data_IF_071952252852
#
_entry.id   IF_071952252852
#
_cell.length_a   1.000
_cell.length_b   1.000
_cell.length_c   1.000
_cell.angle_alpha   90.00
_cell.angle_beta   90.00
_cell.angle_gamma   90.00
#
_symmetry.space_group_name_H-M   'P 1'
#
loop_
_entity.id
_entity.type
_entity.pdbx_description
1 polymer ?
#
# COMPACT_ATOMS: atom_id res chain seq x y z
N UNK A 1 -18.14 -10.78 -56.53
CA UNK A 1 -18.27 -9.43 -55.34
C UNK A 1 -17.70 -9.69 -54.32
N UNK A 2 -16.61 -8.31 -54.09
CA UNK A 2 -16.08 -8.51 -53.05
C UNK A 2 -16.57 -8.28 -51.95
N UNK A 3 -16.17 -9.29 -50.35
CA UNK A 3 -16.82 -8.56 -49.68
C UNK A 3 -15.32 -8.38 -48.83
N UNK A 4 -15.72 -6.91 -48.57
CA UNK A 4 -14.46 -5.91 -47.80
C UNK A 4 -14.98 -6.27 -46.41
N UNK A 5 -13.91 -6.98 -45.46
CA UNK A 5 -13.61 -6.96 -44.25
C UNK A 5 -13.49 -5.84 -43.38
N UNK A 6 -13.83 -5.01 -42.45
CA UNK A 6 -12.40 -3.95 -42.44
C UNK A 6 -12.23 -4.37 -40.93
N UNK A 7 -10.97 -5.04 -41.11
CA UNK A 7 -10.15 -5.30 -39.08
C UNK A 7 -10.11 -4.00 -39.49
N UNK A 8 -10.58 -3.64 -37.68
CA UNK A 8 -10.32 -2.16 -37.23
C UNK A 8 -9.49 -2.76 -35.87
N UNK A 9 -8.31 -2.21 -36.33
CA UNK A 9 -6.84 -2.67 -35.26
C UNK A 9 -7.28 -1.28 -34.24
N UNK A 10 -8.00 -2.11 -33.50
CA UNK A 10 -7.62 -1.64 -31.65
C UNK A 10 -6.19 -1.71 -31.50
N UNK A 11 -5.37 -0.57 -31.66
CA UNK A 11 -4.41 -0.43 -31.03
C UNK A 11 -4.62 -0.38 -29.41
N UNK A 12 -3.85 -1.47 -28.85
CA UNK A 12 -4.33 -1.49 -27.36
C UNK A 12 -2.53 -0.88 -26.95
N UNK A 13 -2.89 0.61 -26.74
CA UNK A 13 -1.31 1.46 -26.23
C UNK A 13 -1.03 0.33 -25.10
N UNK A 14 0.26 -0.25 -25.30
CA UNK A 14 0.64 -0.84 -24.26
C UNK A 14 1.18 0.17 -23.05
N UNK A 15 0.84 0.19 -21.99
CA UNK A 15 1.57 1.07 -21.16
C UNK A 15 3.17 0.85 -21.15
N UNK A 16 3.98 1.96 -21.62
CA UNK A 16 5.28 1.65 -22.20
C UNK A 16 6.06 1.23 -20.75
N UNK A 17 6.68 0.22 -20.40
CA UNK A 17 6.94 -0.43 -19.04
C UNK A 17 8.08 0.54 -18.89
N UNK A 18 8.16 1.08 -17.63
CA UNK A 18 9.30 2.36 -17.33
C UNK A 18 10.31 1.50 -17.79
N UNK A 19 10.79 2.89 -17.95
CA UNK A 19 12.37 2.12 -19.11
C UNK A 19 13.09 1.51 -17.52
N UNK A 20 13.83 0.71 -17.95
CA UNK A 20 14.71 -0.51 -16.91
C UNK A 20 16.11 0.40 -16.45
N UNK A 21 15.28 0.53 -15.11
CA UNK A 21 16.18 1.46 -14.21
C UNK A 21 17.88 0.80 -14.31
N UNK A 22 18.58 0.92 -14.68
CA UNK A 22 19.81 0.21 -14.82
C UNK A 22 20.60 0.95 -13.59
N UNK A 23 20.70 -0.21 -12.28
CA UNK A 23 20.85 -0.53 -11.16
C UNK A 23 21.93 -0.16 -11.06
N UNK A 24 22.92 -0.44 -12.29
CA UNK A 24 24.48 -0.49 -11.98
C UNK A 24 25.57 1.15 -12.34
N UNK A 25 24.04 2.13 -12.60
CA UNK A 25 24.69 3.55 -13.04
C UNK A 25 24.72 3.68 -11.43
N UNK A 26 25.57 5.04 -11.15
CA UNK A 26 26.27 5.76 -9.93
C UNK A 26 25.17 6.67 -9.58
N UNK A 27 24.78 7.19 -8.53
CA UNK A 27 23.53 7.70 -8.23
C UNK A 27 23.36 9.14 -8.92
N UNK A 28 24.04 9.48 -8.83
CA UNK A 28 24.51 11.21 -9.75
C UNK A 28 24.17 10.85 -11.48
N UNK A 29 23.90 9.30 -12.00
CA UNK A 29 23.23 9.37 -13.37
C UNK A 29 21.65 9.03 -13.21
N UNK A 30 20.85 8.26 -12.10
CA UNK A 30 19.88 7.86 -11.47
C UNK A 30 19.20 9.36 -10.99
N UNK A 31 19.87 9.87 -10.17
CA UNK A 31 19.12 11.35 -10.30
C UNK A 31 18.70 12.57 -10.97
N UNK A 32 18.17 12.64 -11.90
CA UNK A 32 17.38 13.46 -12.80
C UNK A 32 17.70 14.87 -12.27
N UNK A 33 19.43 15.63 -11.70
CA UNK A 33 19.89 16.86 -10.66
C UNK A 33 18.22 17.75 -11.34
N UNK A 34 18.14 18.24 -12.49
CA UNK A 34 17.87 19.06 -13.84
C UNK A 34 15.93 19.10 -13.05
N UNK A 35 15.86 17.65 -12.39
CA UNK A 35 14.02 17.65 -12.52
C UNK A 35 14.05 17.49 -10.89
N UNK A 36 14.71 17.13 -10.00
CA UNK A 36 14.42 17.51 -8.48
C UNK A 36 14.28 18.26 -7.98
N UNK A 37 13.61 18.85 -7.22
CA UNK A 37 12.87 20.13 -6.10
C UNK A 37 13.69 20.21 -5.26
N UNK A 38 14.47 20.81 -5.20
CA UNK A 38 14.76 21.35 -3.25
C UNK A 38 14.36 21.83 -2.58
N UNK A 39 13.49 21.48 -1.72
CA UNK A 39 12.64 21.98 -0.11
C UNK A 39 13.12 21.78 1.02
N UNK A 40 13.38 23.17 1.25
CA UNK A 40 13.59 23.11 3.16
C UNK A 40 12.76 21.81 3.58
N UNK A 41 13.00 20.47 4.53
CA UNK A 41 12.59 19.94 4.81
C UNK A 41 11.25 20.19 5.70
N UNK A 42 10.59 19.88 5.94
CA UNK A 42 9.06 20.63 6.74
C UNK A 42 8.98 19.97 8.48
N UNK A 43 8.74 21.25 8.82
CA UNK A 43 8.93 21.06 10.13
C UNK A 43 8.11 19.93 10.50
N UNK A 44 8.85 18.77 11.20
CA UNK A 44 7.97 17.81 11.78
C UNK A 44 8.42 18.43 13.30
N UNK A 45 6.92 18.67 13.59
CA UNK A 45 6.14 19.37 15.22
C UNK A 45 6.95 17.79 15.96
N UNK A 46 7.34 17.89 17.38
CA UNK A 46 7.49 16.58 18.04
C UNK A 46 6.31 15.62 18.27
N UNK A 47 6.60 14.35 17.80
CA UNK A 47 5.22 13.63 18.61
C UNK A 47 5.51 13.26 19.19
N UNK A 48 4.28 13.18 19.92
CA UNK A 48 3.94 13.23 21.50
C UNK A 48 4.26 11.60 21.06
N UNK A 49 4.82 10.82 21.96
CA UNK A 49 5.13 9.31 22.33
C UNK A 49 3.90 8.92 22.30
N UNK A 50 3.43 8.06 21.08
CA UNK A 50 2.33 6.80 21.54
C UNK A 50 3.09 5.51 22.17
N UNK A 51 2.83 4.89 23.27
CA UNK A 51 3.30 3.62 23.09
C UNK A 51 2.90 2.99 22.55
N UNK A 52 4.40 1.66 22.13
CA UNK A 52 3.75 0.30 20.92
C UNK A 52 2.43 -0.18 21.30
N UNK A 53 1.61 0.03 19.85
CA UNK A 53 0.70 -0.62 20.36
C UNK A 53 1.07 -2.34 20.12
N UNK A 54 1.03 -3.00 21.42
CA UNK A 54 1.08 -4.43 21.33
C UNK A 54 -0.23 -4.41 20.79
N UNK A 55 -0.05 -5.46 19.21
CA UNK A 55 -0.93 -6.18 18.85
C UNK A 55 -1.24 -7.24 19.82
N UNK A 56 -2.16 -7.39 20.45
CA UNK A 56 -3.19 -8.28 21.28
C UNK A 56 -3.92 -8.91 20.41
N UNK A 57 -3.82 -10.36 20.17
CA UNK A 57 -4.52 -11.20 19.70
C UNK A 57 -5.90 -10.69 20.69
N UNK A 58 -6.73 -10.17 19.76
CA UNK A 58 -8.09 -9.98 20.25
C UNK A 58 -8.90 -11.47 20.11
N UNK A 59 -9.71 -12.33 20.80
CA UNK A 59 -9.93 -13.50 20.45
C UNK A 59 -11.32 -12.64 20.47
N UNK A 60 -11.95 -13.36 19.13
CA UNK A 60 -13.46 -12.73 18.46
C UNK A 60 -14.56 -12.91 19.63
N UNK A 61 -14.33 -12.76 20.78
CA UNK A 61 -15.55 -12.58 21.72
C UNK A 61 -16.57 -11.54 21.37
N UNK A 62 -17.69 -11.74 21.29
CA UNK A 62 -18.75 -10.59 20.77
C UNK A 62 -18.83 -9.59 21.54
N UNK A 63 -17.77 -9.12 21.22
CA UNK A 63 -18.10 -7.34 22.28
C UNK A 63 -17.92 -6.18 21.13
N UNK A 64 -19.04 -5.67 20.42
CA UNK A 64 -18.87 -4.52 20.11
C UNK A 64 -18.80 -4.42 18.88
N UNK A 65 -19.25 -5.06 17.79
CA UNK A 65 -18.81 -5.18 16.28
C UNK A 65 -19.25 -3.75 15.73
N UNK A 66 -18.24 -3.07 15.33
CA UNK A 66 -18.69 -1.84 14.68
C UNK A 66 -19.11 -2.00 13.48
N UNK A 67 -19.88 -2.95 13.03
CA UNK A 67 -20.59 -3.02 11.97
C UNK A 67 -22.19 -3.67 12.04
N UNK A 68 -23.39 -3.56 11.18
CA UNK A 68 -24.29 -4.29 11.56
C UNK A 68 -23.94 -5.76 11.43
N UNK A 69 -24.54 -6.85 12.74
CA UNK A 69 -23.80 -8.07 12.95
C UNK A 69 -24.54 -9.09 11.62
N UNK A 70 -25.57 -8.69 10.49
CA UNK A 70 -26.23 -9.16 9.35
C UNK A 70 -24.71 -8.90 8.06
N UNK A 71 -24.17 -7.73 8.57
CA UNK A 71 -22.59 -7.30 7.62
C UNK A 71 -21.51 -8.27 7.75
N UNK A 72 -21.12 -8.14 9.45
CA UNK A 72 -20.66 -8.79 10.31
C UNK A 72 -20.59 -10.66 9.19
N UNK A 73 -21.85 -11.44 9.97
CA UNK A 73 -22.04 -12.73 9.62
C UNK A 73 -21.82 -13.36 7.99
N UNK A 74 -22.17 -12.02 6.72
CA UNK A 74 -21.96 -11.77 5.80
C UNK A 74 -20.38 -11.75 5.04
N UNK A 75 -19.43 -11.18 5.68
CA UNK A 75 -18.38 -10.78 5.51
C UNK A 75 -17.35 -12.04 5.65
N UNK A 76 -17.64 -12.46 7.24
CA UNK A 76 -17.42 -13.70 7.88
C UNK A 76 -17.53 -15.08 6.43
N UNK A 77 -18.83 -15.43 6.02
CA UNK A 77 -18.99 -15.61 4.73
C UNK A 77 -18.17 -16.06 4.08
N UNK A 78 -17.99 -14.49 3.62
CA UNK A 78 -17.48 -14.17 1.99
C UNK A 78 -15.66 -14.31 2.28
N UNK A 79 -15.26 -14.39 3.54
CA UNK A 79 -13.85 -14.11 3.80
C UNK A 79 -13.32 -16.08 3.83
N UNK A 80 -14.25 -16.56 4.42
CA UNK A 80 -14.39 -18.56 4.44
C UNK A 80 -14.14 -18.63 2.95
N UNK A 81 -14.59 -18.03 2.13
CA UNK A 81 -15.10 -18.77 0.76
C UNK A 81 -13.95 -18.42 -0.41
N UNK A 82 -13.37 -17.25 0.47
CA UNK A 82 -12.09 -16.59 -0.42
C UNK A 82 -11.06 -17.49 0.00
N UNK A 83 -10.72 -17.75 1.31
CA UNK A 83 -9.61 -18.60 2.06
C UNK A 83 -10.00 -19.81 1.28
N UNK A 84 -10.86 -20.48 1.03
CA UNK A 84 -10.82 -21.70 0.28
C UNK A 84 -10.32 -21.61 -0.94
N UNK A 85 -11.14 -20.61 -1.71
CA UNK A 85 -10.55 -20.75 -3.23
C UNK A 85 -8.84 -20.34 -2.95
N UNK A 86 -8.21 -20.00 -2.11
CA UNK A 86 -7.03 -19.30 -2.11
C UNK A 86 -5.93 -20.85 -1.67
N UNK A 87 -7.08 -21.55 -0.85
CA UNK A 87 -6.45 -22.87 -0.22
C UNK A 87 -6.08 -24.00 -1.21
N UNK A 88 -7.40 -23.84 -2.23
CA UNK A 88 -7.32 -24.72 -3.29
C UNK A 88 -6.57 -24.73 -4.78
N UNK A 89 -6.00 -23.06 -4.53
CA UNK A 89 -4.61 -22.60 -5.48
C UNK A 89 -3.47 -22.96 -4.86
N UNK A 90 -3.10 -22.79 -3.56
CA UNK A 90 -1.78 -23.40 -3.14
C UNK A 90 -0.90 -24.08 -4.25
N UNK A 91 0.47 -24.11 -4.31
CA UNK A 91 1.23 -24.65 -5.49
C UNK A 91 1.69 -25.77 -4.15
N UNK A 92 2.69 -26.59 -5.42
CA UNK A 92 3.44 -27.58 -4.89
C UNK A 92 4.48 -27.04 -4.02
N UNK A 93 4.67 -26.12 -4.17
CA UNK A 93 5.78 -25.02 -3.57
C UNK A 93 5.55 -24.36 -2.17
N UNK A 94 3.99 -24.98 -2.15
CA UNK A 94 3.93 -23.67 -1.01
C UNK A 94 3.19 -22.08 -1.11
N UNK A 95 3.49 -21.98 -2.47
CA UNK A 95 2.94 -20.49 -2.84
C UNK A 95 1.87 -20.30 -3.69
N UNK A 96 1.54 -19.05 -3.67
CA UNK A 96 0.94 -18.64 -5.13
C UNK A 96 1.26 -17.42 -6.33
N UNK A 97 1.11 -17.77 -7.62
CA UNK A 97 1.60 -17.22 -8.41
C UNK A 97 0.38 -16.09 -9.06
N UNK A 98 1.54 -14.98 -9.15
CA UNK A 98 0.68 -14.09 -9.70
C UNK A 98 0.36 -14.46 -11.26
N UNK A 99 1.47 -14.90 -12.31
CA UNK A 99 1.69 -15.10 -13.40
C UNK A 99 1.84 -16.20 -14.44
N UNK A 100 0.80 -16.50 -15.24
CA UNK A 100 0.22 -17.77 -16.10
C UNK A 100 1.31 -17.40 -17.76
N UNK A 101 2.12 -16.32 -18.20
CA UNK A 101 2.55 -15.92 -19.26
C UNK A 101 4.22 -16.40 -19.56
N UNK A 102 3.81 -16.99 -20.88
CA UNK A 102 5.24 -17.36 -21.58
C UNK A 102 6.18 -16.06 -21.67
N UNK A 103 7.15 -16.02 -20.81
CA UNK A 103 7.85 -14.95 -20.89
C UNK A 103 9.42 -15.09 -20.70
N UNK A 104 10.43 -14.30 -21.30
CA UNK A 104 11.90 -14.24 -21.52
C UNK A 104 12.21 -14.25 -19.57
N UNK A 105 13.65 -14.71 -19.53
CA UNK A 105 14.43 -14.71 -18.23
C UNK A 105 13.93 -13.65 -17.55
N UNK A 106 14.07 -11.97 -18.01
CA UNK A 106 13.79 -11.19 -17.16
C UNK A 106 11.84 -11.11 -16.45
N UNK A 107 11.67 -12.18 -17.07
CA UNK A 107 9.91 -11.99 -16.69
C UNK A 107 9.63 -13.07 -15.73
N UNK A 108 10.54 -13.92 -15.61
CA UNK A 108 10.41 -15.16 -14.59
C UNK A 108 11.06 -14.56 -13.71
N UNK A 109 12.03 -13.82 -13.02
CA UNK A 109 12.46 -13.12 -12.05
C UNK A 109 11.04 -12.42 -11.27
N UNK A 110 10.95 -11.38 -12.32
CA UNK A 110 9.85 -10.60 -11.68
C UNK A 110 8.61 -11.38 -10.87
N UNK A 111 8.14 -12.09 -11.77
CA UNK A 111 7.26 -13.18 -11.23
C UNK A 111 7.73 -13.61 -9.89
N UNK A 112 8.61 -14.68 -10.23
CA UNK A 112 9.37 -14.97 -8.16
C UNK A 112 9.28 -13.92 -7.36
N UNK A 113 9.69 -12.75 -7.23
CA UNK A 113 9.69 -12.14 -6.50
C UNK A 113 8.25 -11.64 -6.12
N UNK A 114 7.27 -11.30 -7.31
CA UNK A 114 5.81 -10.96 -7.61
C UNK A 114 5.20 -12.10 -6.17
N UNK A 115 5.38 -13.11 -6.83
CA UNK A 115 4.93 -14.71 -6.10
C UNK A 115 5.06 -14.38 -4.65
N UNK A 116 6.40 -14.32 -4.07
CA UNK A 116 6.97 -14.05 -3.28
C UNK A 116 6.04 -12.88 -2.15
N UNK A 117 6.01 -12.03 -2.43
CA UNK A 117 5.19 -11.28 -1.57
C UNK A 117 3.41 -11.63 -1.75
N UNK A 118 3.50 -11.70 -2.96
CA UNK A 118 1.67 -12.30 -2.85
C UNK A 118 1.67 -13.65 -2.15
N UNK A 119 2.43 -14.49 -1.80
CA UNK A 119 2.72 -15.80 -0.97
C UNK A 119 2.90 -15.36 0.65
N UNK A 120 3.63 -14.41 0.77
CA UNK A 120 3.09 -13.82 1.77
C UNK A 120 1.61 -12.73 2.44
N UNK A 121 1.42 -12.39 1.68
CA UNK A 121 0.23 -11.34 1.68
C UNK A 121 -0.96 -12.72 1.96
N UNK A 122 -1.39 -13.74 1.14
CA UNK A 122 -1.89 -14.93 1.95
C UNK A 122 -1.66 -15.27 3.10
N UNK A 123 -0.51 -15.45 3.02
CA UNK A 123 -0.24 -16.27 4.25
C UNK A 123 -0.93 -14.82 5.90
N UNK A 124 -1.03 -13.46 5.57
CA UNK A 124 -1.50 -12.58 6.29
C UNK A 124 -2.64 -13.02 6.91
N UNK A 125 -3.60 -12.97 5.38
CA UNK A 125 -4.62 -13.22 5.12
C UNK A 125 -5.35 -14.45 5.70
N UNK A 126 -4.77 -15.04 6.35
CA UNK A 126 -4.74 -17.11 6.73
C UNK A 126 -4.46 -16.48 8.36
N UNK A 127 -3.13 -16.10 8.80
CA UNK A 127 -2.84 -15.57 10.15
C UNK A 127 -4.10 -14.61 10.53
N UNK A 128 -4.70 -13.34 10.05
CA UNK A 128 -5.64 -12.31 10.63
C UNK A 128 -6.89 -13.57 11.07
N UNK A 129 -7.49 -13.89 10.52
CA UNK A 129 -8.73 -14.60 10.71
C UNK A 129 -8.67 -15.55 11.91
N UNK A 130 -7.47 -16.35 12.24
CA UNK A 130 -7.53 -16.54 13.27
C UNK A 130 -7.72 -18.17 13.50
N UNK A 131 -8.37 -18.62 12.57
CA UNK A 131 -8.69 -19.90 12.13
C UNK A 131 -7.93 -20.95 11.50
N UNK A 132 -6.55 -20.67 11.08
CA UNK A 132 -5.52 -21.91 10.34
C UNK A 132 -4.93 -21.88 12.14
N UNK A 133 -4.59 -23.19 12.80
CA UNK A 133 -3.37 -23.11 13.33
C UNK A 133 -2.14 -22.79 12.80
N UNK A 134 -0.99 -22.18 13.04
CA UNK A 134 0.34 -21.63 12.21
C UNK A 134 1.08 -23.08 12.13
N UNK A 135 0.40 -23.95 12.89
CA UNK A 135 0.92 -25.74 12.14
C UNK A 135 0.00 -26.15 11.19
N UNK A 136 -1.06 -25.63 10.36
CA UNK A 136 -1.73 -26.48 9.30
C UNK A 136 -0.91 -26.10 8.06
N UNK A 137 -1.14 -27.21 7.23
CA UNK A 137 -0.10 -27.53 6.24
C UNK A 137 -0.30 -26.16 5.21
N UNK A 138 -1.00 -25.44 4.93
CA UNK A 138 -0.84 -24.48 4.28
C UNK A 138 -0.21 -23.46 4.80
N UNK A 139 -0.50 -23.37 5.47
CA UNK A 139 0.48 -22.11 6.78
C UNK A 139 2.08 -22.63 6.70
N UNK A 140 2.06 -24.22 6.93
CA UNK A 140 3.80 -24.12 7.07
C UNK A 140 4.20 -23.74 5.67
N UNK A 141 3.65 -24.61 5.05
CA UNK A 141 4.28 -24.78 3.16
C UNK A 141 4.52 -23.44 2.88
N UNK A 142 3.64 -22.44 3.02
CA UNK A 142 3.86 -21.00 2.88
C UNK A 142 4.75 -20.43 3.55
N UNK A 143 5.06 -20.17 4.45
CA UNK A 143 6.31 -20.31 5.63
C UNK A 143 7.69 -20.72 4.72
N UNK A 144 7.57 -22.18 4.69
CA UNK A 144 8.79 -22.50 4.13
C UNK A 144 9.10 -22.27 2.88
N UNK A 145 7.95 -22.28 1.66
CA UNK A 145 8.42 -21.22 0.50
C UNK A 145 8.73 -20.01 0.48
N UNK A 146 8.69 -18.91 1.50
CA UNK A 146 8.83 -17.65 1.86
C UNK A 146 10.54 -17.74 1.92
N UNK A 147 10.74 -18.60 3.02
CA UNK A 147 11.94 -18.39 3.71
C UNK A 147 13.15 -19.88 2.57
N UNK A 148 12.38 -20.47 1.76
CA UNK A 148 13.51 -21.04 0.22
C UNK A 148 14.04 -20.11 -0.26
N UNK A 149 13.32 -18.57 -0.87
CA UNK A 149 13.15 -17.86 -1.73
C UNK A 149 14.16 -16.79 -1.36
N UNK A 150 13.66 -16.25 0.05
CA UNK A 150 14.68 -14.92 0.43
C UNK A 150 15.75 -15.55 1.55
N UNK A 151 16.40 -16.80 2.13
CA UNK A 151 17.34 -16.78 2.35
C UNK A 151 16.94 -17.09 4.13
N UNK A 152 16.55 -18.36 4.07
CA UNK A 152 16.51 -18.93 5.91
C UNK A 152 17.97 -19.13 6.60
N UNK A 153 17.52 -20.21 7.46
CA UNK A 153 18.84 -20.25 8.32
C UNK A 153 19.94 -20.69 7.70
N UNK A 154 20.95 -19.30 8.01
CA UNK A 154 22.58 -19.50 7.78
C UNK A 154 22.71 -19.32 6.25
N UNK A 155 21.53 -18.22 6.05
CA UNK A 155 22.21 -17.05 4.53
C UNK A 155 21.76 -16.09 4.44
N UNK A 156 22.65 -14.76 4.18
CA UNK A 156 21.82 -13.67 4.28
C UNK A 156 20.56 -13.11 3.74
N UNK A 157 19.57 -12.19 4.18
CA UNK A 157 18.42 -12.49 4.33
C UNK A 157 18.22 -11.11 2.52
N UNK A 158 17.80 -11.80 1.82
CA UNK A 158 17.67 -11.14 0.55
C UNK A 158 16.49 -11.41 -0.17
N UNK A 159 15.27 -10.36 -0.12
CA UNK A 159 14.24 -10.18 -0.47
C UNK A 159 13.85 -10.53 -2.09
N UNK A 160 14.98 -10.18 -2.80
CA UNK A 160 14.76 -10.03 -3.96
C UNK A 160 16.21 -10.08 -4.36
N UNK A 161 16.39 -11.14 -4.98
CA UNK A 161 17.73 -11.51 -5.31
C UNK A 161 18.21 -11.30 -6.88
N UNK A 162 17.38 -10.94 -8.10
CA UNK A 162 17.06 -10.42 -8.96
C UNK A 162 17.00 -9.01 -9.28
N UNK A 163 16.76 -7.93 -8.48
CA UNK A 163 16.22 -6.80 -8.40
C UNK A 163 14.93 -6.48 -8.63
N UNK A 164 14.10 -5.18 -8.19
CA UNK A 164 13.06 -5.03 -8.46
C UNK A 164 12.12 -4.97 -7.79
N UNK A 165 11.40 -5.80 -6.63
CA UNK A 165 10.34 -5.58 -6.00
C UNK A 165 10.94 -6.04 -4.53
N UNK A 166 12.40 -5.68 -4.08
CA UNK A 166 12.62 -6.08 -2.58
C UNK A 166 11.84 -5.68 -1.97
N UNK A 167 11.27 -4.27 -1.91
CA UNK A 167 10.74 -3.36 -0.90
C UNK A 167 9.17 -4.34 -0.61
N UNK A 168 8.57 -4.55 -1.87
CA UNK A 168 7.06 -5.24 -1.35
C UNK A 168 7.45 -6.63 -0.65
N UNK A 169 8.48 -7.32 -1.21
CA UNK A 169 8.89 -8.49 -0.83
C UNK A 169 8.89 -8.30 0.71
N UNK A 170 9.87 -7.63 1.16
CA UNK A 170 10.48 -7.24 2.75
C UNK A 170 9.06 -6.58 3.39
N UNK A 171 8.19 -5.92 2.70
CA UNK A 171 7.47 -5.38 3.39
C UNK A 171 6.25 -6.29 3.60
N UNK A 172 5.78 -7.32 2.83
CA UNK A 172 4.85 -8.30 2.90
C UNK A 172 4.95 -9.27 3.92
N UNK A 173 6.05 -10.07 3.44
CA UNK A 173 7.06 -11.11 4.69
C UNK A 173 6.49 -10.19 6.03
N UNK A 174 7.36 -9.06 6.70
CA UNK A 174 7.68 -8.47 7.63
C UNK A 174 5.85 -8.12 8.26
N UNK A 175 5.24 -7.98 7.34
CA UNK A 175 3.56 -7.86 7.35
C UNK A 175 2.74 -9.23 7.97
N UNK A 176 3.64 -10.26 7.17
CA UNK A 176 3.15 -11.27 7.37
C UNK A 176 3.36 -12.30 8.97
N UNK A 177 4.62 -11.68 9.19
CA UNK A 177 5.57 -12.09 10.59
C UNK A 177 4.94 -12.24 11.63
N UNK A 178 4.49 -10.86 11.66
CA UNK A 178 3.96 -9.94 12.77
C UNK A 178 2.59 -10.19 13.09
N UNK A 179 1.88 -10.92 12.07
CA UNK A 179 0.52 -10.99 12.41
C UNK A 179 0.52 -12.68 12.46
N UNK A 180 1.48 -13.21 12.45
CA UNK A 180 1.68 -14.67 13.16
C UNK A 180 2.20 -14.84 14.76
N UNK A 181 3.25 -14.01 14.84
CA UNK A 181 4.03 -13.67 16.27
C UNK A 181 5.01 -15.12 16.63
N UNK A 182 5.01 -16.34 16.00
CA UNK A 182 5.84 -17.01 16.11
C UNK A 182 7.35 -16.92 16.81
N UNK A 183 8.04 -17.34 17.78
CA UNK A 183 9.01 -17.34 18.05
C UNK A 183 10.15 -17.91 16.67
N UNK A 184 9.92 -18.60 15.73
CA UNK A 184 10.84 -18.99 14.99
C UNK A 184 11.08 -18.27 14.01
N UNK A 185 9.87 -16.97 13.69
CA UNK A 185 10.00 -16.10 12.67
C UNK A 185 10.69 -14.90 12.89
N UNK A 186 10.55 -14.64 14.08
CA UNK A 186 11.31 -13.50 14.42
C UNK A 186 12.74 -13.14 14.11
N UNK A 187 13.83 -13.98 13.73
CA UNK A 187 14.58 -13.88 13.03
C UNK A 187 14.39 -13.09 11.66
N UNK A 188 13.52 -13.87 10.65
CA UNK A 188 13.02 -13.49 9.10
C UNK A 188 12.40 -12.01 9.36
N UNK A 189 11.38 -11.91 10.56
CA UNK A 189 10.95 -10.91 10.71
C UNK A 189 11.87 -9.77 10.88
N UNK A 190 12.88 -9.76 11.75
CA UNK A 190 14.05 -8.74 12.37
C UNK A 190 15.14 -8.29 10.86
N UNK A 191 14.71 -9.03 10.04
CA UNK A 191 15.99 -8.74 8.71
C UNK A 191 15.16 -7.94 8.25
N UNK A 192 13.77 -8.91 7.61
CA UNK A 192 13.10 -7.73 6.97
C UNK A 192 12.87 -6.19 7.25
N UNK A 193 12.69 -6.39 8.11
CA UNK A 193 12.84 -4.27 8.71
C UNK A 193 14.10 -3.99 8.91
N UNK A 194 14.98 -4.36 8.92
CA UNK A 194 16.58 -3.96 8.65
C UNK A 194 16.76 -4.17 7.23
N UNK A 195 16.12 -4.72 6.71
CA UNK A 195 16.49 -4.45 5.17
C UNK A 195 15.84 -3.33 4.72
N UNK A 196 14.64 -3.24 4.70
CA UNK A 196 13.75 -1.85 4.81
C UNK A 196 14.19 -0.47 5.19
N UNK A 197 14.44 -0.40 6.49
CA UNK A 197 14.90 0.96 6.96
C UNK A 197 16.73 1.55 5.92
N UNK A 198 17.08 -0.24 5.74
CA UNK A 198 18.65 -0.30 4.93
C UNK A 198 18.53 0.54 3.85
N UNK A 199 17.33 -0.02 3.21
CA UNK A 199 17.17 0.79 1.56
C UNK A 199 16.71 1.92 1.66
N UNK A 200 16.03 2.38 2.55
CA UNK A 200 15.13 3.80 2.41
C UNK A 200 16.01 5.03 2.37
N UNK A 201 15.88 5.60 0.80
CA UNK A 201 16.66 7.12 0.74
C UNK A 201 16.78 8.09 1.57
N UNK A 202 18.26 8.22 2.60
CA UNK A 202 18.73 8.96 2.70
C UNK A 202 19.91 9.46 2.67
N UNK A 203 20.71 9.81 3.88
CA UNK A 203 22.21 10.65 3.28
C UNK A 203 23.07 9.73 3.09
N UNK A 204 23.05 8.73 3.60
CA UNK A 204 23.88 7.56 3.38
C UNK A 204 23.76 7.21 1.71
N UNK A 205 23.37 7.34 1.35
CA UNK A 205 22.98 6.97 -0.29
C UNK A 205 23.68 8.59 -1.33
N UNK A 206 23.61 9.23 -0.11
CA UNK A 206 23.82 11.10 -0.62
C UNK A 206 22.57 11.70 -0.85
N UNK A 207 21.59 11.44 -0.41
CA UNK A 207 20.50 11.96 -1.31
C UNK A 207 19.53 12.77 0.63
N UNK A 208 20.42 14.26 0.67
CA UNK A 208 20.15 15.54 0.83
C UNK A 208 18.54 15.46 1.70
N UNK A 209 18.15 16.00 3.00
CA UNK A 209 17.04 16.48 3.78
C UNK A 209 16.26 16.90 2.58
N UNK A 210 16.78 18.01 1.44
CA UNK A 210 16.42 18.67 0.89
C UNK A 210 15.71 18.13 -0.28
N UNK A 211 16.27 17.17 -0.80
CA UNK A 211 15.66 16.39 -1.83
C UNK A 211 14.48 16.21 -2.19
N UNK A 212 13.69 15.95 -2.77
CA UNK A 212 12.71 15.57 -3.37
C UNK A 212 12.57 13.68 -2.99
N UNK A 213 13.87 12.92 -3.17
CA UNK A 213 13.68 11.52 -2.92
C UNK A 213 13.98 11.05 -0.81
N UNK A 214 14.16 12.34 -0.58
CA UNK A 214 14.44 11.95 0.61
C UNK A 214 13.42 11.43 1.87
N UNK A 215 13.70 9.85 2.75
CA UNK A 215 12.50 9.27 2.82
C UNK A 215 11.89 8.31 2.62
N UNK A 216 11.54 8.33 1.36
CA UNK A 216 10.80 7.75 0.27
C UNK A 216 11.67 6.03 0.07
N UNK A 217 10.95 5.35 0.08
CA UNK A 217 11.74 3.99 -0.13
C UNK A 217 11.28 3.52 -2.35
N UNK A 218 12.27 3.04 -2.73
CA UNK A 218 11.68 2.11 -4.06
C UNK A 218 11.10 0.86 -4.67
N UNK A 219 11.13 0.89 -5.59
CA UNK A 219 11.31 -1.12 -5.78
C UNK A 219 12.06 -1.94 -4.91
N UNK A 220 12.99 -1.60 -5.57
CA UNK A 220 14.33 -2.13 -5.08
C UNK A 220 15.69 -1.29 -4.02
N UNK A 221 16.77 -1.66 -3.98
CA UNK A 221 17.58 -0.93 -3.13
C UNK A 221 18.21 0.33 -3.84
N UNK A 222 17.75 0.48 -5.21
CA UNK A 222 18.34 1.40 -6.16
C UNK A 222 17.06 1.95 -7.34
N UNK A 223 15.96 1.92 -6.40
CA UNK A 223 14.46 2.13 -7.44
C UNK A 223 13.91 3.83 -7.00
N UNK A 224 13.61 4.41 -8.00
CA UNK A 224 13.41 5.53 -7.70
C UNK A 224 12.04 5.48 -6.82
N UNK A 225 12.24 6.25 -5.78
CA UNK A 225 10.60 6.83 -4.75
C UNK A 225 9.51 6.70 -4.58
N UNK A 226 8.36 6.10 -4.18
CA UNK A 226 7.17 6.25 -4.79
C UNK A 226 5.96 5.70 -3.46
N UNK A 227 4.97 6.69 -3.44
CA UNK A 227 4.15 6.42 -1.81
C UNK A 227 3.76 5.24 -2.07
N UNK A 228 4.15 4.37 -3.62
CA UNK A 228 3.09 2.67 -3.13
C UNK A 228 4.11 2.21 -1.97
N UNK A 229 5.31 1.98 -2.54
CA UNK A 229 6.42 1.32 -1.80
C UNK A 229 6.70 1.96 -0.40
N UNK A 230 6.56 3.33 -0.31
CA UNK A 230 7.06 4.07 1.01
C UNK A 230 5.85 3.33 1.68
N UNK A 231 4.52 3.74 2.00
CA UNK A 231 3.98 3.19 2.38
C UNK A 231 3.54 1.43 2.37
N UNK A 232 3.95 0.96 1.96
CA UNK A 232 3.99 -0.67 2.37
C UNK A 232 4.80 -0.80 3.27
N UNK A 233 6.43 -0.15 3.23
CA UNK A 233 7.46 0.06 4.11
C UNK A 233 7.19 0.40 5.39
N UNK A 234 5.80 1.13 5.37
CA UNK A 234 5.48 1.87 6.43
C UNK A 234 4.44 1.60 7.44
N UNK A 235 3.73 0.54 6.14
CA UNK A 235 2.45 -0.65 6.95
C UNK A 235 3.59 -1.54 7.82
N UNK A 236 4.67 -2.19 6.98
CA UNK A 236 5.37 -3.34 8.03
C UNK A 236 6.29 -2.86 8.60
N UNK A 237 6.67 -1.55 9.03
CA UNK A 237 7.07 -1.41 10.38
C UNK A 237 5.86 -1.12 11.31
N UNK A 238 4.97 -0.74 11.01
CA UNK A 238 3.94 -0.50 11.98
C UNK A 238 3.51 -1.85 12.31
N UNK A 239 3.32 -2.63 11.33
CA UNK A 239 2.72 -4.01 11.99
C UNK A 239 3.64 -5.28 12.64
N UNK A 240 5.59 -4.36 12.57
CA UNK A 240 6.26 -4.95 13.33
C UNK A 240 6.55 -4.15 14.48
N UNK A 241 5.30 -3.44 14.93
CA UNK A 241 5.44 -2.18 16.33
C UNK A 241 6.69 -1.58 16.32
N UNK A 242 7.69 -0.72 15.14
CA UNK A 242 8.59 -0.07 15.08
C UNK A 242 7.75 1.21 15.68
N UNK A 243 8.64 2.22 16.67
CA UNK A 243 7.50 3.50 16.80
C UNK A 243 7.83 4.34 16.00
N UNK A 244 6.51 5.19 15.94
CA UNK A 244 6.96 6.25 15.25
C UNK A 244 7.71 7.82 15.71
N UNK A 245 8.41 7.33 16.79
CA UNK A 245 10.03 8.05 16.41
C UNK A 245 11.21 7.06 16.24
N UNK A 246 10.82 6.20 15.22
CA UNK A 246 11.92 5.49 14.76
C UNK A 246 12.54 6.39 13.58
N UNK A 247 13.87 6.98 13.25
CA UNK A 247 14.24 7.90 12.46
C UNK A 247 13.74 7.08 10.94
N UNK A 248 13.53 6.04 10.44
CA UNK A 248 13.04 5.71 9.40
C UNK A 248 12.11 6.10 9.20
N UNK A 249 11.04 5.58 10.39
CA UNK A 249 9.43 6.63 10.13
C UNK A 249 9.41 8.10 9.81
N UNK A 250 10.75 8.83 10.87
CA UNK A 250 10.60 10.15 10.82
C UNK A 250 10.99 10.95 9.28
N UNK A 251 11.69 10.00 8.81
CA UNK A 251 12.59 10.41 7.36
C UNK A 251 11.39 9.94 5.95
N UNK A 252 10.37 8.62 6.63
CA UNK A 252 9.16 8.45 5.56
C UNK A 252 7.98 9.79 5.47
N UNK A 253 8.19 10.37 6.94
CA UNK A 253 7.13 11.88 6.86
C UNK A 253 7.35 12.73 6.11
N UNK A 254 8.91 13.02 5.93
CA UNK A 254 9.53 13.79 4.97
C UNK A 254 8.76 13.73 3.59
N UNK A 255 9.29 12.43 3.33
CA UNK A 255 8.65 12.13 1.80
C UNK A 255 7.27 12.24 1.81
N UNK A 256 6.50 11.48 2.68
CA UNK A 256 4.74 11.77 2.62
C UNK A 256 4.38 12.99 2.77
N UNK A 257 4.72 14.01 3.42
CA UNK A 257 4.56 15.56 3.08
C UNK A 257 4.83 16.26 1.62
N UNK A 258 6.17 15.50 1.24
CA UNK A 258 6.21 16.03 -0.23
C UNK A 258 5.78 15.70 -1.59
N UNK A 259 5.07 14.15 -1.17
CA UNK A 259 3.73 13.44 -2.21
C UNK A 259 2.43 14.65 -1.90
N UNK A 260 1.96 15.06 -0.57
CA UNK A 260 1.13 15.83 -0.94
C UNK A 260 0.50 16.93 -1.55
N UNK A 261 -0.87 17.15 -2.31
CA UNK A 261 -1.07 18.39 -3.16
C UNK A 261 -1.73 19.36 -2.15
N UNK A 262 -0.75 19.68 -1.15
CA UNK A 262 -0.94 20.98 -0.04
C UNK A 262 0.31 21.77 0.04
N UNK A 263 0.00 23.21 -0.81
CA UNK A 263 0.83 23.98 -0.98
C UNK A 263 1.08 24.26 0.62
N UNK A 264 0.65 24.67 1.59
CA UNK A 264 0.78 25.16 2.86
C UNK A 264 2.00 24.20 3.14
N UNK A 265 2.50 23.02 2.79
CA UNK A 265 3.58 21.92 3.61
C UNK A 265 4.54 21.25 2.03
N UNK A 266 4.02 21.77 1.04
CA UNK A 266 4.95 21.36 0.26
C UNK A 266 4.99 22.30 -1.25
N UNK A 267 6.24 23.26 -0.99
CA UNK A 267 6.73 24.04 -1.89
C UNK A 267 6.94 23.55 -3.36
N UNK A 268 6.68 22.14 -3.88
CA UNK A 268 6.86 21.89 -5.40
C UNK A 268 6.02 22.30 -6.27
N UNK A 269 6.22 23.06 -7.43
CA UNK A 269 5.89 23.71 -8.20
C UNK A 269 4.24 22.82 -8.51
N UNK A 270 4.31 21.77 -8.19
CA UNK A 270 2.78 21.16 -9.34
C UNK A 270 1.95 20.93 -7.77
N UNK A 271 2.66 21.43 -6.59
CA UNK A 271 1.90 21.24 -5.39
C UNK A 271 1.35 22.58 -5.33
N UNK A 272 2.29 23.96 -5.37
CA UNK A 272 2.25 25.45 -4.51
C UNK A 272 1.17 26.07 -5.71
N UNK A 273 1.54 25.40 -7.43
CA UNK A 273 0.73 25.95 -8.60
C UNK A 273 -1.05 25.12 -8.63
N UNK A 274 -0.84 23.64 -8.36
CA UNK A 274 -1.76 22.58 -8.52
C UNK A 274 -2.97 22.76 -7.86
N UNK A 275 -3.88 22.07 -8.23
CA UNK A 275 -5.26 21.70 -7.11
C UNK A 275 -5.28 21.67 -5.78
N UNK A 276 -4.11 21.84 -5.04
CA UNK A 276 -4.03 22.27 -3.40
C UNK A 276 -5.27 21.84 -2.68
N UNK A 277 -5.70 20.12 -3.12
CA UNK A 277 -7.30 19.30 -2.85
C UNK A 277 -6.81 18.50 -1.59
N UNK A 278 -5.41 18.78 -0.98
CA UNK A 278 -5.14 17.94 0.42
C UNK A 278 -4.87 16.31 -0.02
N UNK A 279 -5.01 15.68 -1.22
CA UNK A 279 -4.85 14.25 -1.32
C UNK A 279 -3.46 14.24 -1.84
N UNK A 280 -3.17 13.07 -2.52
CA UNK A 280 -1.68 12.73 -2.67
C UNK A 280 -1.46 12.01 -4.07
N UNK A 281 -0.15 12.36 -5.08
CA UNK A 281 0.41 11.91 -5.80
C UNK A 281 0.70 10.62 -5.81
N UNK A 282 1.45 9.87 -7.13
CA UNK A 282 2.26 8.52 -7.06
C UNK A 282 3.75 8.67 -6.10
N UNK A 283 4.31 10.02 -6.51
CA UNK A 283 5.85 10.52 -6.21
C UNK A 283 6.16 11.77 -6.46
N UNK A 284 6.64 12.42 -5.36
CA UNK A 284 7.31 14.17 -5.78
C UNK A 284 8.75 13.93 -6.60
N UNK A 285 9.13 12.67 -6.71
CA UNK A 285 10.67 12.27 -7.31
C UNK A 285 10.64 12.78 -8.70
N UNK A 286 12.08 13.22 -8.82
CA UNK A 286 11.94 13.81 -10.47
C UNK A 286 11.11 15.03 -10.56
N UNK A 287 10.65 15.94 -9.56
CA UNK A 287 9.41 16.52 -10.02
C UNK A 287 8.19 16.27 -9.90
N UNK A 288 7.96 15.46 -9.63
CA UNK A 288 6.30 14.75 -9.32
C UNK A 288 5.88 13.75 -10.75
N UNK A 289 5.34 12.93 -9.97
CA UNK A 289 4.03 12.13 -11.30
C UNK A 289 2.79 11.64 -10.53
N UNK A 290 1.88 12.01 -11.17
CA UNK A 290 0.73 11.72 -10.70
C UNK A 290 0.30 10.07 -12.10
N UNK A 291 -0.40 9.24 -12.06
CA UNK A 291 -1.19 8.20 -12.64
C UNK A 291 -2.53 9.09 -12.96
N UNK A 292 -3.18 9.41 -12.37
CA UNK A 292 -4.27 10.23 -12.45
C UNK A 292 -4.70 11.36 -13.34
N UNK A 293 -2.94 12.09 -13.32
CA UNK A 293 -2.63 13.22 -14.27
C UNK A 293 -2.73 12.33 -15.95
N UNK A 294 -2.14 11.18 -15.85
CA UNK A 294 -1.90 10.35 -17.34
C UNK A 294 -3.59 9.89 -17.39
N UNK A 295 -4.23 9.60 -16.72
CA UNK A 295 -5.61 8.86 -16.90
C UNK A 295 -6.50 10.07 -17.11
N UNK A 296 -6.45 11.57 -16.86
CA UNK A 296 -6.82 12.47 -17.11
C UNK A 296 -6.16 13.19 -18.95
N UNK A 297 -5.60 12.67 -19.15
CA UNK A 297 -4.81 12.95 -20.66
C UNK A 297 -3.57 14.27 -20.58
N UNK A 298 -3.53 14.61 -19.26
CA UNK A 298 -2.57 15.87 -18.81
C UNK A 298 -1.10 15.32 -19.11
N UNK A 299 -0.57 13.78 -19.54
CA UNK A 299 0.72 13.54 -19.36
C UNK A 299 0.58 13.25 -17.61
N UNK A 300 1.90 11.99 -17.48
CA UNK A 300 2.01 11.35 -16.26
C UNK A 300 2.44 12.48 -15.50
N UNK A 301 3.53 13.38 -15.68
CA UNK A 301 4.23 14.41 -15.38
C UNK A 301 3.78 15.57 -15.65
N UNK A 302 2.64 16.25 -15.63
CA UNK A 302 1.52 17.18 -16.53
C UNK A 302 2.21 18.29 -17.79
N UNK A 303 2.95 16.95 -18.49
CA UNK A 303 3.77 17.60 -19.36
C UNK A 303 2.48 18.25 -20.62
N UNK A 304 1.69 17.31 -20.23
CA UNK A 304 -0.06 18.24 -21.72
C UNK A 304 -0.18 19.39 -21.32
N UNK A 305 -0.14 19.74 -20.23
CA UNK A 305 -0.97 20.91 -19.34
C UNK A 305 -1.10 21.99 -20.16
N UNK A 306 -1.99 22.26 -20.58
CA UNK A 306 -1.91 23.54 -21.60
C UNK A 306 -0.52 25.32 -21.14
N UNK A 307 0.05 25.49 -21.65
CA UNK A 307 1.34 26.57 -21.88
C UNK A 307 0.58 27.91 -21.21
N UNK A 308 1.07 28.27 -19.93
CA UNK A 308 0.62 29.09 -19.69
C UNK A 308 -0.17 29.17 -18.46
N UNK A 309 -0.68 27.57 -18.15
CA UNK A 309 -1.21 26.91 -17.22
C UNK A 309 -0.15 26.88 -15.73
N UNK A 310 -0.63 26.97 -14.85
CA UNK A 310 0.56 26.39 -13.85
C UNK A 310 0.58 24.81 -14.02
N UNK A 311 2.11 24.14 -13.70
CA UNK A 311 1.59 23.15 -13.55
C UNK A 311 1.04 22.02 -12.36
N UNK A 312 0.63 21.16 -12.31
CA UNK A 312 -0.59 20.33 -11.33
C UNK A 312 -0.30 19.45 -11.91
N UNK A 313 -0.59 18.40 -11.04
CA UNK A 313 -0.61 17.12 -10.60
C UNK A 313 -2.03 16.66 -10.13
N UNK A 314 -2.93 15.73 -10.17
CA UNK A 314 -3.82 15.11 -9.99
C UNK A 314 -3.78 14.39 -8.66
N UNK A 315 -4.49 14.14 -7.56
CA UNK A 315 -4.56 13.28 -6.47
C UNK A 315 -5.46 12.10 -6.92
N UNK A 316 -5.27 11.36 -6.31
CA UNK A 316 -6.54 9.69 -6.32
C UNK A 316 -6.55 8.75 -5.21
N UNK A 317 -7.77 7.97 -5.24
CA UNK A 317 -7.65 7.62 -4.09
C UNK A 317 -7.12 6.89 -3.81
N UNK A 318 -6.29 5.87 -4.36
CA UNK A 318 -5.35 4.46 -3.58
C UNK A 318 -4.06 5.40 -3.01
N UNK A 319 -3.61 6.59 -3.29
CA UNK A 319 -2.33 7.23 -2.79
C UNK A 319 -3.27 7.80 -1.85
N UNK A 320 -4.35 8.05 -1.84
CA UNK A 320 -4.71 9.60 -0.76
C UNK A 320 -4.68 8.98 0.46
N UNK A 321 -5.85 7.39 0.49
CA UNK A 321 -5.87 6.53 1.23
C UNK A 321 -4.91 6.01 2.44
N UNK A 322 -3.59 5.81 1.62
CA UNK A 322 -2.13 5.32 1.60
C UNK A 322 -1.31 6.33 2.32
N UNK A 323 -1.44 7.60 1.54
CA UNK A 323 -0.53 8.90 2.51
C UNK A 323 -1.11 9.06 3.69
N UNK A 324 -2.77 9.47 3.91
CA UNK A 324 -3.55 9.18 5.24
C UNK A 324 -3.11 8.34 6.04
N UNK A 325 -3.15 7.30 5.92
CA UNK A 325 -2.73 6.11 6.82
C UNK A 325 -1.54 6.53 7.30
N UNK A 326 -0.49 6.26 6.43
CA UNK A 326 1.08 6.75 6.95
C UNK A 326 1.22 7.75 7.38
N UNK A 327 0.51 8.87 7.17
CA UNK A 327 0.73 10.03 8.12
C UNK A 327 0.40 9.37 9.87
N UNK A 328 -0.91 8.92 9.81
CA UNK A 328 -1.29 8.21 10.95
C UNK A 328 -0.46 7.57 12.01
N UNK A 329 0.25 6.31 10.82
CA UNK A 329 1.46 5.73 11.16
C UNK A 329 2.83 6.37 11.56
N UNK A 330 2.90 7.71 10.45
CA UNK A 330 4.43 8.43 11.64
C UNK A 330 3.49 8.78 12.93
N UNK A 331 2.55 8.73 13.32
CA UNK A 331 2.41 9.69 14.64
C UNK A 331 1.80 10.98 14.62
N UNK A 332 1.31 11.41 13.50
CA UNK A 332 0.31 12.51 12.89
C UNK A 332 -0.46 12.15 13.92
N UNK A 333 -1.28 13.75 14.98
CA UNK A 333 -2.63 13.28 15.15
C UNK A 333 -3.98 14.01 13.86
N UNK A 334 -4.85 13.19 14.40
CA UNK A 334 -5.79 13.87 13.49
C UNK A 334 -6.58 15.27 13.16
N UNK A 335 -5.96 15.75 14.05
CA UNK A 335 -5.78 17.61 14.11
C UNK A 335 -4.80 18.28 13.58
N UNK A 336 -3.55 17.08 12.83
CA UNK A 336 -2.73 17.91 11.94
C UNK A 336 -3.00 18.14 10.87
N UNK A 337 -3.04 19.64 10.18
CA UNK A 337 -3.36 20.39 9.10
C UNK A 337 -3.01 19.20 7.69
N UNK A 338 -1.96 18.71 7.88
CA UNK A 338 -1.64 17.68 6.56
C UNK A 338 -3.01 15.93 6.73
N UNK A 339 -2.98 15.81 7.34
CA UNK A 339 -3.80 14.45 8.45
C UNK A 339 -5.20 14.69 7.92
N UNK A 340 -6.09 16.50 8.08
CA UNK A 340 -7.23 16.98 8.10
C UNK A 340 -7.59 17.19 6.64
N UNK A 341 -6.82 17.93 5.87
CA UNK A 341 -6.48 18.32 4.70
C UNK A 341 -6.79 16.96 3.63
N UNK A 342 -6.17 15.58 3.76
CA UNK A 342 -5.80 14.21 3.05
C UNK A 342 -7.34 13.94 3.49
N UNK A 343 -8.24 13.92 5.15
CA UNK A 343 -9.50 13.43 4.95
C UNK A 343 -10.66 14.40 4.42
N UNK A 344 -10.35 15.83 4.45
CA UNK A 344 -11.43 16.43 3.23
C UNK A 344 -11.00 16.13 2.02
N UNK A 345 -9.95 15.77 1.06
CA UNK A 345 -10.17 14.96 -0.02
C UNK A 345 -10.91 13.79 0.00
N UNK A 346 -10.74 12.52 1.06
CA UNK A 346 -11.48 11.45 1.53
C UNK A 346 -13.19 11.94 1.11
N UNK A 347 -13.90 12.95 2.45
CA UNK A 347 -14.51 12.65 2.22
C UNK A 347 -15.79 13.62 1.12
N UNK A 348 -14.73 14.31 0.21
CA UNK A 348 -15.29 14.68 -0.98
C UNK A 348 -15.64 13.53 -1.98
N UNK A 349 -14.41 12.46 -2.53
CA UNK A 349 -14.32 11.68 -3.05
C UNK A 349 -14.64 10.14 -2.49
N UNK A 350 -15.61 9.87 -1.38
CA UNK A 350 -16.14 9.11 -0.78
C UNK A 350 -16.95 8.05 -1.95
N UNK A 351 -16.28 7.25 -2.09
CA UNK A 351 -17.00 6.01 -3.06
C UNK A 351 -15.81 4.45 -2.71
N UNK A 352 -16.95 3.47 -3.07
CA UNK A 352 -16.72 2.31 -2.93
C UNK A 352 -16.11 1.49 -4.61
N UNK A 353 -17.08 2.24 -5.16
CA UNK A 353 -17.27 1.93 -6.76
C UNK A 353 -16.12 1.96 -7.88
N UNK A 354 -15.06 3.16 -7.50
CA UNK A 354 -13.73 2.66 -8.50
C UNK A 354 -12.98 2.91 -7.39
N UNK A 355 -11.42 3.29 -8.14
CA UNK A 355 -10.65 4.15 -7.59
C UNK A 355 -10.47 5.43 -8.04
N UNK A 356 -10.83 6.41 -6.95
CA UNK A 356 -11.09 8.14 -7.49
C UNK A 356 -10.27 8.13 -8.35
N UNK A 357 -10.16 9.02 -9.33
CA UNK A 357 -9.29 9.24 -10.24
C UNK A 357 -8.49 8.71 -11.26
N UNK A 358 -8.71 7.04 -11.03
CA UNK A 358 -8.48 5.58 -11.71
C UNK A 358 -9.73 5.11 -12.41
N UNK A 359 -10.47 5.57 -12.15
CA UNK A 359 -12.11 4.33 -12.45
C UNK A 359 -11.44 2.81 -11.68
N UNK A 360 -11.52 2.00 -13.06
CA UNK A 360 -11.17 0.70 -12.39
C UNK A 360 -10.26 0.68 -11.63
N UNK A 361 -8.96 0.74 -12.38
CA UNK A 361 -7.73 0.60 -11.88
C UNK A 361 -7.02 0.61 -11.06
N UNK A 362 -6.62 -0.60 -10.24
CA UNK A 362 -6.22 -0.81 -8.79
C UNK A 362 -7.27 -0.82 -8.11
N UNK A 363 -8.13 -1.04 -8.22
CA UNK A 363 -9.38 -1.00 -7.49
C UNK A 363 -9.63 -2.10 -5.98
N UNK A 364 -9.29 -3.20 -6.03
CA UNK A 364 -8.86 -3.70 -5.36
C UNK A 364 -7.82 -3.22 -4.05
N UNK A 365 -6.57 -3.15 -4.64
CA UNK A 365 -5.41 -2.10 -4.10
C UNK A 365 -5.88 -1.03 -3.07
N UNK A 366 -6.82 -0.31 -3.67
CA UNK A 366 -8.10 0.59 -3.16
C UNK A 366 -8.95 0.40 -2.14
N UNK A 367 -9.55 -0.69 -2.37
CA UNK A 367 -10.05 -1.30 -1.17
C UNK A 367 -9.30 -1.80 -0.21
N UNK A 368 -8.30 -2.32 -0.31
CA UNK A 368 -7.48 -2.69 0.92
C UNK A 368 -6.67 -1.37 1.51
N UNK A 369 -6.60 -0.56 0.74
CA UNK A 369 -5.86 0.44 1.07
C UNK A 369 -6.89 1.60 2.18
N UNK A 370 -8.09 1.61 1.73
CA UNK A 370 -9.19 1.98 2.61
C UNK A 370 -9.33 1.87 3.73
N UNK A 371 -9.51 0.27 3.67
CA UNK A 371 -9.85 -0.35 5.27
C UNK A 371 -8.81 -0.40 6.01
N UNK A 372 -7.23 -0.17 5.47
CA UNK A 372 -6.76 0.05 6.52
C UNK A 372 -6.21 1.59 7.20
N UNK A 373 -6.77 2.68 6.34
CA UNK A 373 -6.42 4.07 6.84
C UNK A 373 -7.96 4.17 7.27
N UNK A 374 -9.51 3.78 7.59
CA UNK A 374 -10.03 3.83 8.15
C UNK A 374 -9.84 3.51 9.67
N UNK A 375 -9.87 2.30 9.36
CA UNK A 375 -9.39 1.43 10.48
C UNK A 375 -8.03 1.72 11.53
N UNK A 376 -7.06 2.61 10.96
CA UNK A 376 -5.99 3.85 11.30
C UNK A 376 -6.39 4.70 12.32
N UNK A 377 -7.33 5.14 11.02
CA UNK A 377 -8.35 6.42 11.76
C UNK A 377 -9.14 6.37 13.05
N UNK A 378 -9.49 4.76 12.62
CA UNK A 378 -10.54 4.77 14.26
C UNK A 378 -11.58 5.71 14.14
N UNK A 379 -11.97 5.86 12.97
CA UNK A 379 -13.16 6.04 12.62
C UNK A 379 -14.75 5.51 12.23
N UNK A 380 -15.82 5.38 12.28
CA UNK A 380 -16.90 4.88 12.28
C UNK A 380 -17.61 4.71 11.37
N UNK A 381 -17.55 6.38 10.97
CA UNK A 381 -18.86 7.05 10.63
C UNK A 381 -17.90 7.70 10.07
N UNK A 382 -18.36 8.52 8.73
CA UNK A 382 -17.66 9.42 7.44
C UNK A 382 -18.73 10.25 7.26
N UNK A 383 -19.14 11.89 7.32
CA UNK A 383 -19.81 12.54 6.70
C UNK A 383 -18.73 13.34 5.42
N UNK A 384 -19.62 12.69 3.97
CA UNK A 384 -18.88 13.45 3.15
C UNK A 384 -19.60 14.99 2.95
N UNK A 385 -19.43 15.46 2.01
CA UNK A 385 -19.45 17.06 2.05
C UNK A 385 -20.56 17.70 1.31
N UNK A 386 -21.46 16.54 1.20
CA UNK A 386 -23.14 16.54 1.34
C UNK A 386 -23.71 16.30 2.23
N UNK A 387 -22.90 15.95 3.21
CA UNK A 387 -24.15 15.64 4.80
C UNK A 387 -24.29 14.29 4.90
N UNK A 388 -23.69 13.47 4.12
CA UNK A 388 -24.52 12.14 4.37
C UNK A 388 -23.47 11.49 5.11
N UNK A 389 -23.91 10.52 5.83
CA UNK A 389 -23.29 9.81 6.87
C UNK A 389 -23.14 8.25 6.74
N UNK A 390 -21.88 7.96 6.32
CA UNK A 390 -21.10 6.33 5.62
C UNK A 390 -21.07 6.03 6.67
N UNK A 391 -21.58 4.49 7.14
CA UNK A 391 -20.87 3.38 8.16
C UNK A 391 -19.88 3.13 6.74
N UNK A 392 -18.48 2.98 6.96
CA UNK A 392 -17.46 2.47 5.61
C UNK A 392 -17.39 1.17 6.12
N UNK A 393 -17.47 0.27 7.13
CA UNK A 393 -17.48 -1.03 7.09
C UNK A 393 -18.71 -1.31 6.34
N UNK A 394 -20.31 -1.21 6.50
CA UNK A 394 -20.84 -1.77 5.92
C UNK A 394 -20.95 -1.60 4.16
N UNK A 395 -20.54 -0.12 4.22
CA UNK A 395 -20.66 -0.29 2.56
C UNK A 395 -19.33 -0.52 1.72
N UNK A 396 -18.23 -0.88 2.31
CA UNK A 396 -17.36 -1.21 1.91
C UNK A 396 -17.55 -3.22 1.95
N UNK A 397 -17.92 -4.08 3.07
CA UNK A 397 -18.63 -5.39 3.07
C UNK A 397 -19.45 -5.67 1.98
N UNK A 398 -20.62 -4.22 1.84
CA UNK A 398 -21.59 -4.04 0.57
C UNK A 398 -21.15 -4.50 -0.73
N UNK A 399 -19.65 -3.82 -0.83
CA UNK A 399 -19.10 -3.93 -2.18
C UNK A 399 -18.50 -4.41 -2.63
N UNK A 400 -17.73 -5.48 -1.39
CA UNK A 400 -16.80 -6.58 -1.94
C UNK A 400 -17.86 -7.81 -2.30
N UNK A 401 -18.75 -7.75 -1.05
CA UNK A 401 -19.54 -9.04 -1.68
C UNK A 401 -20.31 -8.85 -2.90
N UNK A 402 -20.45 -8.02 -3.30
CA UNK A 402 -21.55 -7.89 -4.35
C UNK A 402 -20.49 -8.22 -5.84
N UNK A 403 -18.57 -8.05 -5.73
CA UNK A 403 -18.30 -8.94 -6.59
C UNK A 403 -17.90 -9.92 -6.74
N UNK A 404 -17.96 -10.59 -5.80
CA UNK A 404 -17.57 -12.17 -5.63
C UNK A 404 -17.86 -13.14 -6.37
N UNK A 405 -16.79 -13.70 -6.90
CA UNK A 405 -17.46 -14.78 -7.85
C UNK A 405 -18.01 -16.07 -7.09
N UNK A 406 -18.67 -16.97 -7.32
CA UNK A 406 -19.46 -18.53 -6.97
C UNK A 406 -18.48 -19.32 -6.88
N UNK A 407 -17.40 -19.04 -7.25
CA UNK A 407 -16.10 -19.96 -6.55
C UNK A 407 -15.00 -19.52 -5.32
N UNK A 408 -15.65 -18.24 -4.97
CA UNK A 408 -14.74 -16.94 -3.69
C UNK A 408 -13.89 -16.13 -4.04
N UNK A 409 -13.90 -15.81 -5.60
CA UNK A 409 -12.74 -15.42 -5.75
C UNK A 409 -13.26 -13.79 -6.16
N UNK A 410 -12.24 -12.96 -6.38
CA UNK A 410 -12.22 -12.00 -7.00
C UNK A 410 -11.50 -11.92 -8.44
N UNK A 411 -11.81 -10.95 -9.05
CA UNK A 411 -10.79 -10.36 -10.07
C UNK A 411 -11.04 -9.14 -10.92
N UNK A 412 -10.12 -8.25 -11.12
CA UNK A 412 -10.55 -7.06 -11.60
C UNK A 412 -10.43 -6.92 -13.50
N UNK A 413 -11.36 -6.66 -14.21
CA UNK A 413 -11.70 -5.95 -15.37
C UNK A 413 -10.15 -5.41 -15.82
N UNK A 414 -9.80 -4.42 -15.05
CA UNK A 414 -8.59 -3.70 -15.57
C UNK A 414 -7.57 -4.15 -14.84
N UNK A 415 -6.85 -5.04 -15.81
CA UNK A 415 -5.96 -5.68 -15.37
C UNK A 415 -4.22 -4.90 -15.08
N UNK A 416 -4.70 -3.77 -15.10
CA UNK A 416 -3.41 -3.13 -14.55
C UNK A 416 -2.93 -3.52 -13.01
N UNK A 417 -1.42 -3.69 -13.16
CA UNK A 417 -1.10 -3.89 -11.56
C UNK A 417 -1.01 -5.40 -10.97
N UNK A 418 -1.44 -5.78 -12.37
CA UNK A 418 -1.99 -7.94 -12.02
C UNK A 418 -3.02 -7.67 -11.42
N UNK A 419 -3.97 -6.73 -11.23
CA UNK A 419 -5.80 -6.85 -10.76
C UNK A 419 -6.31 -7.98 -11.60
N UNK A 420 -5.92 -8.38 -13.11
CA UNK A 420 -6.57 -9.76 -13.78
C UNK A 420 -6.33 -10.88 -13.31
N UNK A 421 -5.33 -10.64 -12.00
CA UNK A 421 -5.15 -12.11 -11.12
C UNK A 421 -6.46 -12.31 -10.28
N UNK A 422 -6.83 -13.64 -10.11
CA UNK A 422 -7.23 -13.67 -9.03
C UNK A 422 -7.32 -14.04 -7.68
N UNK A 423 -6.11 -14.40 -7.59
CA UNK A 423 -5.53 -14.73 -6.44
C UNK A 423 -4.64 -13.44 -5.66
N UNK A 424 -4.46 -12.45 -6.57
CA UNK A 424 -3.76 -11.35 -6.17
C UNK A 424 -5.23 -10.13 -5.54
N UNK A 425 -6.35 -10.38 -6.60
CA UNK A 425 -7.66 -9.55 -5.92
C UNK A 425 -8.07 -10.34 -4.89
N UNK A 426 -8.58 -11.76 -4.74
CA UNK A 426 -8.96 -12.66 -3.32
C UNK A 426 -8.01 -11.99 -2.22
N UNK A 427 -6.92 -12.07 -2.17
CA UNK A 427 -5.97 -11.34 -1.09
C UNK A 427 -6.30 -10.26 -0.76
N UNK A 428 -6.31 -9.08 -1.71
CA UNK A 428 -6.54 -7.62 -1.03
C UNK A 428 -8.19 -7.55 -1.06
N UNK A 429 -9.01 -8.18 -1.34
CA UNK A 429 -10.39 -8.60 -0.45
C UNK A 429 -10.76 -8.98 0.68
N UNK A 430 -9.96 -10.06 0.84
CA UNK A 430 -10.09 -10.77 2.11
C UNK A 430 -9.18 -9.81 3.12
N UNK A 431 -8.14 -9.53 2.93
CA UNK A 431 -7.24 -8.33 4.15
C UNK A 431 -8.56 -7.11 4.00
N UNK A 432 -9.25 -6.82 2.99
CA UNK A 432 -9.65 -5.67 3.33
C UNK A 432 -11.04 -5.82 4.09
N UNK A 433 -12.01 -7.52 4.05
CA UNK A 433 -13.01 -7.62 5.06
C UNK A 433 -12.59 -8.07 6.25
N UNK A 434 -11.40 -8.84 6.89
CA UNK A 434 -11.03 -8.68 8.00
C UNK A 434 -11.04 -7.06 8.59
N UNK A 435 -10.01 -6.36 7.75
CA UNK A 435 -10.02 -5.21 8.56
C UNK A 435 -11.52 -4.30 8.99
N UNK A 436 -12.39 -4.84 7.65
CA UNK A 436 -13.37 -4.26 7.99
C UNK A 436 -14.22 -4.68 9.45
N UNK A 437 -13.79 -6.11 9.42
CA UNK A 437 -14.70 -7.19 10.81
C UNK A 437 -14.10 -6.46 12.12
N UNK A 438 -12.70 -6.16 12.00
CA UNK A 438 -11.97 -6.00 13.77
C UNK A 438 -12.51 -5.29 13.99
N UNK A 439 -12.77 -5.46 15.93
CA UNK A 439 -12.98 -4.59 16.50
C UNK A 439 -12.18 -3.24 16.66
N UNK A 440 -13.03 -2.25 16.93
CA UNK A 440 -11.99 -0.57 17.29
C UNK A 440 -11.33 -1.55 18.24
N UNK A 441 -9.78 -0.41 17.70
CA UNK A 441 -8.87 -0.27 18.38
C UNK A 441 -9.29 0.25 20.35
N UNK A 442 -9.33 -0.51 21.43
CA UNK A 442 -9.37 0.32 22.28
C UNK A 442 -8.73 1.46 22.36
N UNK A 443 -9.05 2.96 23.15
CA UNK A 443 -8.17 3.84 22.76
C UNK A 443 -7.56 3.84 24.11
N UNK A 444 -6.09 3.91 23.99
CA UNK A 444 -5.33 3.65 25.35
C UNK A 444 -5.89 4.90 26.52
N UNK A 445 -5.94 4.24 27.57
CA UNK A 445 -6.03 5.04 28.40
C UNK A 445 -5.42 6.21 28.76
N UNK A 446 -6.29 7.34 28.83
CA UNK A 446 -5.53 8.90 28.95
C UNK A 446 -5.39 8.67 30.67
N UNK A 447 -4.06 8.52 30.62
CA UNK A 447 -3.03 8.60 31.88
C UNK A 447 -3.61 9.82 32.68
N UNK A 448 -4.58 9.75 33.79
CA UNK A 448 -4.86 11.43 33.99
C UNK A 448 -3.23 11.70 35.09
N UNK A 449 -2.69 12.88 34.93
CA UNK A 449 -2.09 13.19 35.58
C UNK A 449 -1.97 12.60 37.17
N UNK A 450 -0.87 11.92 37.75
CA UNK A 450 -1.05 12.20 39.07
C UNK A 450 -1.95 13.23 39.88
N UNK A 451 -2.68 13.25 40.57
CA UNK A 451 -2.78 14.39 41.51
C UNK A 451 -1.35 14.57 42.31
N UNK A 452 -0.96 15.69 42.44
CA UNK A 452 -0.02 16.09 43.45
C UNK A 452 0.10 15.86 45.23
#
# INVERSE_FOLDING_TARGET
MSVFSVVMLLQVAAASPLPPQDSTLPLDERIDRSKVTEQPPPVVASVSARPPSVVRRVSLAAAEVPCAASSWHAARASINQGLEFLRARQDAGGGWRVWKGSAGTDQRDRSLAASTAITALALKAFAQVGELPMNSPTAARARDSIRSRVGGTGRAFNPDPQGGLGNYVASAIASALASIEDPEDRVLLRSSVEWLTMHQWDQTEGVSPRMDWFGGAGYGRSGRPDLSNTQMMLDALHDAGVSADDPAVRRALVFLTRTQNLAETNAAPWASGGSRDGGFVYTPANGGESFASEAAGEGRFGEKIAVGQPRSLRSYGSMTYAGFKSMLYAGLSKDDPRVQAAFEWIRRHWTFRENPGLGAQGHFYYLHAVSRALHAAQQHTITDVQGSAHNWRDELIAALLSMQASDGSWVNSASRWDEGDSELCTIYAVLALEEAIKPAQEAAPVNSPAAP
#
